data_IF_578419961153
#
_entry.id   IF_578419961153
#
_cell.length_a   1.000
_cell.length_b   1.000
_cell.length_c   1.000
_cell.angle_alpha   90.00
_cell.angle_beta   90.00
_cell.angle_gamma   90.00
#
_symmetry.space_group_name_H-M   'P 1'
#
loop_
_entity.id
_entity.type
_entity.pdbx_description
1 polymer ?
#
# COMPACT_ATOMS: atom_id res chain seq x y z
N UNK A 1 -13.59 -32.26 10.09
CA UNK A 1 -11.92 -31.96 9.65
C UNK A 1 -11.36 -31.00 8.57
N UNK A 2 -12.15 -30.37 7.90
CA UNK A 2 -11.98 -28.84 6.90
C UNK A 2 -11.44 -27.59 7.82
N UNK A 3 -12.27 -27.34 8.62
CA UNK A 3 -11.96 -25.96 9.21
C UNK A 3 -10.52 -25.91 10.38
N UNK A 4 -10.19 -27.47 10.86
CA UNK A 4 -8.63 -27.55 11.16
C UNK A 4 -7.22 -27.63 10.65
N UNK A 5 -7.72 -28.07 8.99
CA UNK A 5 -6.89 -27.97 7.62
C UNK A 5 -6.30 -26.28 7.89
N UNK A 6 -7.53 -25.74 7.84
CA UNK A 6 -7.75 -24.38 6.99
C UNK A 6 -7.27 -23.30 8.23
N UNK A 7 -7.08 -24.01 9.38
CA UNK A 7 -6.63 -23.09 10.33
C UNK A 7 -4.51 -23.52 10.78
N UNK A 8 -4.42 -24.48 10.39
CA UNK A 8 -3.32 -24.78 10.28
C UNK A 8 -2.62 -24.56 9.13
N UNK A 9 -2.98 -24.08 8.11
CA UNK A 9 -2.58 -24.12 6.55
C UNK A 9 -2.21 -22.19 6.86
N UNK A 10 -3.38 -21.38 7.12
CA UNK A 10 -3.10 -19.84 7.75
C UNK A 10 -2.34 -19.36 8.87
N UNK A 11 -2.38 -20.55 9.84
CA UNK A 11 -0.85 -20.31 10.83
C UNK A 11 0.22 -20.30 10.20
N UNK A 12 0.58 -21.39 8.76
CA UNK A 12 2.05 -21.79 8.24
C UNK A 12 2.00 -20.67 7.23
N UNK A 13 1.12 -20.10 6.44
CA UNK A 13 1.19 -19.13 5.21
C UNK A 13 2.07 -17.46 6.19
N UNK A 14 1.33 -17.24 7.39
CA UNK A 14 1.43 -16.23 8.86
C UNK A 14 2.71 -16.70 8.51
N UNK A 15 3.44 -17.42 9.47
CA UNK A 15 4.76 -17.78 10.25
C UNK A 15 5.85 -17.39 8.94
N UNK A 16 5.28 -18.23 7.42
CA UNK A 16 6.47 -17.62 6.65
C UNK A 16 6.35 -16.54 5.85
N UNK A 17 5.36 -15.44 6.12
CA UNK A 17 4.85 -14.47 5.62
C UNK A 17 6.20 -13.39 6.86
N UNK A 18 6.17 -13.63 8.00
CA UNK A 18 6.90 -13.13 9.10
C UNK A 18 8.27 -13.13 9.02
N UNK A 19 8.27 -14.73 8.60
CA UNK A 19 10.15 -15.05 8.45
C UNK A 19 10.85 -14.52 7.24
N UNK A 20 9.50 -13.93 6.32
CA UNK A 20 11.04 -13.78 5.11
C UNK A 20 10.26 -12.00 5.61
N UNK A 21 9.73 -11.27 5.86
CA UNK A 21 9.68 -9.88 6.60
C UNK A 21 11.20 -9.66 7.25
N UNK A 22 11.56 -10.51 8.48
CA UNK A 22 12.61 -10.35 9.40
C UNK A 22 13.93 -10.68 8.70
N UNK A 23 13.73 -11.92 7.09
CA UNK A 23 15.27 -11.71 6.49
C UNK A 23 14.81 -10.25 5.61
N UNK A 24 14.16 -9.64 5.39
CA UNK A 24 14.43 -8.67 4.54
C UNK A 24 14.72 -7.21 5.53
N UNK A 25 14.42 -7.60 6.43
CA UNK A 25 15.49 -6.78 7.44
C UNK A 25 16.75 -6.56 7.87
N UNK A 26 17.30 -7.95 7.55
CA UNK A 26 18.76 -8.05 7.77
C UNK A 26 19.14 -8.13 6.37
N UNK A 27 18.58 -8.12 5.70
CA UNK A 27 19.67 -8.17 3.85
C UNK A 27 18.60 -7.84 2.91
N UNK A 28 19.25 -7.77 1.70
CA UNK A 28 18.66 -7.48 0.62
C UNK A 28 17.92 -8.90 -0.20
N UNK A 29 16.89 -8.69 -0.35
CA UNK A 29 16.05 -9.37 -0.92
C UNK A 29 16.20 -10.95 -1.99
N UNK A 30 16.87 -9.78 -2.69
CA UNK A 30 18.27 -11.11 -4.00
C UNK A 30 18.59 -12.07 -3.27
N UNK A 31 19.37 -11.92 -1.94
CA UNK A 31 20.20 -12.97 -1.03
C UNK A 31 19.69 -13.34 0.08
N UNK A 32 18.17 -13.71 -0.08
CA UNK A 32 17.23 -14.52 1.14
C UNK A 32 16.96 -15.46 0.67
N UNK A 33 16.89 -16.66 0.90
CA UNK A 33 17.09 -18.06 0.51
C UNK A 33 15.66 -18.63 1.08
N UNK A 34 14.94 -19.85 0.75
CA UNK A 34 13.92 -20.56 1.00
C UNK A 34 14.64 -21.35 2.63
N UNK A 35 15.68 -22.10 2.92
CA UNK A 35 16.30 -22.70 3.77
C UNK A 35 16.36 -21.14 4.75
N UNK A 36 16.94 -20.35 5.03
CA UNK A 36 16.83 -19.62 6.03
C UNK A 36 15.65 -18.57 6.03
N UNK A 37 14.28 -18.51 5.26
CA UNK A 37 13.04 -18.27 5.66
C UNK A 37 12.00 -19.19 6.40
N UNK A 38 12.96 -21.23 6.28
CA UNK A 38 11.57 -21.92 6.98
C UNK A 38 13.08 -22.02 8.26
N UNK A 39 14.16 -21.92 8.10
CA UNK A 39 14.70 -21.78 9.85
C UNK A 39 14.29 -20.59 10.69
N UNK A 40 13.88 -19.57 10.20
CA UNK A 40 13.67 -18.15 11.00
C UNK A 40 12.06 -18.58 11.40
N UNK A 41 11.21 -19.54 10.52
CA UNK A 41 9.95 -19.83 10.62
C UNK A 41 9.64 -20.93 11.24
N UNK A 42 10.67 -22.11 11.42
CA UNK A 42 10.52 -23.37 12.29
C UNK A 42 9.60 -24.22 11.48
N UNK A 43 9.59 -24.11 9.73
CA UNK A 43 8.81 -25.11 9.32
C UNK A 43 10.09 -25.75 8.21
N UNK A 44 9.45 -26.74 8.10
CA UNK A 44 10.14 -27.71 7.22
C UNK A 44 10.32 -27.03 5.78
N UNK A 45 11.09 -27.52 4.72
CA UNK A 45 11.01 -26.83 3.35
C UNK A 45 10.20 -27.56 2.73
N UNK A 46 9.57 -28.99 2.79
CA UNK A 46 8.65 -29.37 1.92
C UNK A 46 7.59 -28.84 2.62
N UNK A 47 7.42 -28.29 3.63
CA UNK A 47 5.96 -27.48 4.10
C UNK A 47 6.10 -26.12 3.16
N UNK A 48 6.90 -25.62 3.20
CA UNK A 48 7.27 -24.32 2.14
C UNK A 48 6.96 -24.49 0.75
N UNK A 49 6.96 -25.96 0.66
CA UNK A 49 6.91 -26.31 -1.43
C UNK A 49 5.36 -26.68 -1.51
N UNK A 50 4.64 -27.15 -0.41
CA UNK A 50 3.60 -26.98 -0.22
C UNK A 50 2.73 -26.27 -0.62
N UNK A 51 2.70 -24.82 -0.08
CA UNK A 51 2.48 -23.50 -0.26
C UNK A 51 2.62 -22.60 -1.40
N UNK A 52 4.04 -22.55 -1.81
CA UNK A 52 5.00 -21.63 -2.24
C UNK A 52 5.94 -22.41 -3.49
N UNK A 53 5.91 -22.06 -4.75
CA UNK A 53 6.92 -22.37 -5.55
C UNK A 53 8.47 -21.88 -4.84
N UNK A 54 8.64 -20.68 -4.60
CA UNK A 54 9.62 -19.85 -4.44
C UNK A 54 9.29 -18.42 -3.74
N UNK A 55 10.34 -18.06 -3.17
CA UNK A 55 10.06 -16.65 -2.27
C UNK A 55 9.45 -15.69 -3.20
N UNK A 56 9.67 -15.29 -4.31
CA UNK A 56 9.08 -14.13 -5.11
C UNK A 56 7.31 -14.71 -5.05
N UNK A 57 6.97 -16.28 -5.28
CA UNK A 57 5.36 -16.27 -4.91
C UNK A 57 5.22 -15.76 -3.50
N UNK A 58 5.90 -15.99 -2.43
CA UNK A 58 5.57 -15.46 -1.05
C UNK A 58 5.91 -14.08 -1.11
N UNK A 59 6.61 -13.43 -1.56
CA UNK A 59 6.48 -12.09 -1.77
C UNK A 59 5.28 -11.44 -2.02
N UNK A 60 4.86 -11.88 -3.20
CA UNK A 60 3.49 -11.63 -4.06
C UNK A 60 2.22 -11.60 -3.99
N UNK A 61 2.29 -12.95 -2.60
CA UNK A 61 0.90 -12.80 -1.90
C UNK A 61 1.10 -11.74 -0.99
N UNK A 62 2.31 -11.39 -0.34
CA UNK A 62 2.68 -10.35 0.77
C UNK A 62 2.02 -8.98 0.05
N UNK A 63 2.74 -8.96 -1.03
CA UNK A 63 2.05 -7.77 -1.97
C UNK A 63 0.63 -7.37 -2.21
N UNK A 64 0.16 -8.44 -2.57
CA UNK A 64 -1.18 -8.75 -2.73
C UNK A 64 -2.11 -8.57 -1.89
N UNK A 65 -1.74 -8.89 -0.60
CA UNK A 65 -2.46 -8.40 0.72
C UNK A 65 -3.08 -7.19 0.98
N UNK A 66 -1.10 -6.39 1.16
CA UNK A 66 -1.63 -5.16 1.19
C UNK A 66 -2.02 -4.24 0.20
N UNK A 67 -2.10 -4.64 -1.34
CA UNK A 67 -3.17 -4.07 -2.26
C UNK A 67 -4.28 -4.18 -1.78
N UNK A 68 -4.97 -4.97 -1.18
CA UNK A 68 -6.38 -5.60 -0.87
C UNK A 68 -7.08 -4.76 0.12
N UNK A 69 -5.75 -4.30 1.37
CA UNK A 69 -6.23 -3.69 2.33
C UNK A 69 -6.49 -2.17 2.46
N UNK A 70 -5.01 -1.77 1.54
CA UNK A 70 -5.52 -0.20 1.23
C UNK A 70 -5.97 0.06 -0.11
N UNK A 71 -6.86 -0.87 -1.03
CA UNK A 71 -7.87 -0.72 -2.02
C UNK A 71 -9.08 -0.68 -1.20
N UNK A 72 -8.89 -1.25 0.06
CA UNK A 72 -10.26 -1.20 0.66
C UNK A 72 -10.87 -0.22 1.51
N UNK A 73 -9.62 0.60 2.22
CA UNK A 73 -9.95 1.81 2.49
C UNK A 73 -10.24 3.06 1.46
N UNK A 74 -9.82 2.54 0.09
CA UNK A 74 -10.54 3.80 -1.26
C UNK A 74 -11.60 3.44 -1.71
N UNK A 75 -12.20 2.26 -1.34
CA UNK A 75 -12.97 1.82 -1.66
C UNK A 75 -14.77 1.93 -1.23
N UNK A 76 -14.86 2.34 -0.07
CA UNK A 76 -15.67 2.50 0.52
C UNK A 76 -16.81 3.90 0.56
N UNK A 77 -15.57 4.82 0.20
CA UNK A 77 -16.11 6.24 0.13
C UNK A 77 -15.73 7.08 -0.90
N UNK A 78 -16.47 8.08 -1.76
CA UNK A 78 -15.75 9.30 -2.14
C UNK A 78 -14.39 10.05 -1.09
N UNK A 79 -13.11 10.03 -2.32
CA UNK A 79 -12.02 10.07 -1.75
C UNK A 79 -12.26 11.53 -0.56
N UNK A 80 -11.30 11.38 0.55
CA UNK A 80 -11.42 12.27 1.77
C UNK A 80 -10.15 12.52 2.37
N UNK A 81 -10.11 13.32 3.41
CA UNK A 81 -9.29 13.33 4.39
C UNK A 81 -9.01 12.26 5.49
N UNK A 82 -10.39 11.63 6.01
CA UNK A 82 -10.65 10.60 6.38
C UNK A 82 -9.69 9.69 5.74
N UNK A 83 -10.16 9.22 3.94
CA UNK A 83 -9.28 8.27 3.72
C UNK A 83 -8.17 8.00 3.89
N UNK A 84 -7.00 9.76 4.05
CA UNK A 84 -5.79 10.17 3.88
C UNK A 84 -5.37 8.84 5.64
N UNK A 85 -6.10 9.88 6.56
CA UNK A 85 -5.89 8.79 7.66
C UNK A 85 -5.97 7.53 8.16
N UNK A 86 -6.69 7.29 7.79
CA UNK A 86 -6.90 5.49 7.74
C UNK A 86 -5.57 4.70 6.90
N UNK A 87 -5.11 5.60 5.80
CA UNK A 87 -4.17 5.18 5.13
C UNK A 87 -2.73 5.52 6.15
N UNK A 88 -2.69 6.38 6.25
CA UNK A 88 -1.87 6.77 7.80
C UNK A 88 -1.77 5.49 8.45
N UNK A 89 -2.89 5.43 9.26
CA UNK A 89 -3.07 4.37 9.91
C UNK A 89 -2.62 3.08 10.13
N UNK A 90 -2.99 2.59 8.35
CA UNK A 90 -2.69 0.77 7.97
C UNK A 90 -0.72 1.08 7.76
N UNK A 91 -0.67 2.59 7.36
CA UNK A 91 1.15 2.79 6.96
C UNK A 91 2.01 2.83 8.87
N UNK A 92 0.99 3.20 9.65
CA UNK A 92 2.06 3.22 11.06
C UNK A 92 1.83 1.63 11.37
N UNK A 93 0.64 0.98 11.45
CA UNK A 93 0.75 -0.47 12.00
C UNK A 93 1.15 -1.48 11.16
N UNK A 94 1.42 -0.91 10.16
CA UNK A 94 2.59 -1.76 9.17
C UNK A 94 3.91 -1.16 8.59
N UNK A 95 4.20 -0.60 9.59
CA UNK A 95 5.59 0.72 9.53
C UNK A 95 6.86 -0.64 8.81
N UNK A 96 7.17 -1.69 9.15
CA UNK A 96 8.22 -2.43 9.28
C UNK A 96 8.02 -3.53 7.86
N UNK A 97 6.76 -3.55 7.46
CA UNK A 97 6.36 -4.69 6.40
C UNK A 97 6.79 -3.69 5.18
N UNK A 98 5.92 -2.50 5.53
CA UNK A 98 5.94 -1.60 4.03
C UNK A 98 7.74 -0.80 3.98
N UNK A 99 8.18 -0.47 4.70
CA UNK A 99 9.59 0.03 4.69
C UNK A 99 10.38 -1.30 3.86
N UNK A 100 10.38 -2.93 3.97
CA UNK A 100 10.95 -3.88 3.86
C UNK A 100 10.41 -3.49 2.39
N UNK A 101 9.20 -3.39 1.84
CA UNK A 101 8.72 -3.44 0.36
C UNK A 101 8.73 -2.69 0.06
N UNK A 102 8.76 -0.77 -0.07
CA UNK A 102 9.51 0.21 -0.46
C UNK A 102 10.57 0.34 -0.90
N UNK A 103 11.88 0.00 -0.01
CA UNK A 103 13.27 -0.45 -0.02
C UNK A 103 13.31 -1.42 -0.76
N UNK A 104 13.13 -2.67 -0.62
CA UNK A 104 13.47 -3.70 -1.21
C UNK A 104 12.82 -4.82 -2.11
N UNK A 105 11.15 -4.41 -2.46
CA UNK A 105 10.36 -5.11 -3.11
C UNK A 105 10.47 -5.51 -4.45
N UNK A 106 9.96 -6.06 -4.82
CA UNK A 106 9.82 -6.45 -6.62
C UNK A 106 9.64 -5.08 -7.49
N UNK A 107 8.94 -3.88 -6.88
CA UNK A 107 8.96 -2.46 -7.35
C UNK A 107 7.21 -3.06 -7.69
N UNK A 108 6.70 -4.04 -7.55
CA UNK A 108 4.86 -4.02 -7.79
C UNK A 108 4.23 -3.66 -7.02
N UNK A 109 4.54 -3.37 -5.71
CA UNK A 109 4.13 -2.49 -4.63
C UNK A 109 3.83 -1.29 -4.72
N UNK A 110 4.75 -0.60 -5.35
CA UNK A 110 4.72 0.90 -6.14
C UNK A 110 3.60 1.23 -7.09
N UNK A 111 3.61 -0.11 -7.58
CA UNK A 111 3.00 0.07 -9.57
C UNK A 111 1.36 -0.20 -8.69
N UNK A 112 1.44 -1.13 -8.08
CA UNK A 112 0.25 -1.26 -7.62
C UNK A 112 -0.60 -0.19 -6.75
N UNK A 113 0.27 0.24 -6.18
CA UNK A 113 -0.40 1.58 -5.16
C UNK A 113 -0.32 2.59 -6.35
N UNK A 114 -0.10 2.50 -7.36
CA UNK A 114 -0.38 3.78 -8.61
C UNK A 114 -1.74 3.09 -8.50
N UNK A 115 -1.92 1.87 -9.22
CA UNK A 115 -3.20 1.33 -9.86
C UNK A 115 -3.95 1.88 -8.94
N UNK A 116 -4.13 1.42 -7.66
CA UNK A 116 -5.51 1.52 -6.41
C UNK A 116 -5.38 3.14 -6.83
N UNK A 117 -4.87 3.80 -6.67
CA UNK A 117 -4.80 5.24 -6.76
C UNK A 117 -6.05 6.08 -8.03
N UNK A 118 -5.20 5.60 -9.12
CA UNK A 118 -5.65 5.96 -10.46
C UNK A 118 -7.57 4.85 -10.93
N UNK A 119 -7.55 4.22 -10.08
CA UNK A 119 -8.81 3.57 -10.01
C UNK A 119 -9.55 4.09 -9.30
N UNK A 120 -9.50 4.31 -8.01
CA UNK A 120 -10.02 5.49 -7.20
C UNK A 120 -10.10 7.05 -7.26
N UNK A 121 -9.17 7.91 -7.28
CA UNK A 121 -8.72 9.20 -7.99
C UNK A 121 -9.16 9.26 -9.21
N UNK A 122 -8.82 8.60 -10.06
CA UNK A 122 -9.25 8.60 -11.80
C UNK A 122 -10.96 8.66 -12.35
N UNK A 123 -11.72 8.11 -11.48
CA UNK A 123 -13.11 8.31 -11.10
C UNK A 123 -13.39 9.51 -11.03
N UNK A 124 -12.48 10.06 -9.53
CA UNK A 124 -13.17 11.23 -9.23
C UNK A 124 -12.81 12.56 -9.60
N UNK A 125 -11.77 12.46 -10.31
CA UNK A 125 -10.61 13.53 -11.87
C UNK A 125 -11.63 13.26 -12.53
N UNK A 126 -12.20 12.28 -13.20
CA UNK A 126 -13.31 12.34 -14.76
C UNK A 126 -14.46 13.22 -14.33
N UNK A 127 -14.80 13.13 -13.04
CA UNK A 127 -16.55 13.89 -12.67
C UNK A 127 -15.91 15.23 -12.55
N UNK A 128 -14.73 15.76 -12.34
CA UNK A 128 -14.67 17.17 -12.09
C UNK A 128 -13.89 18.17 -13.31
N UNK A 129 -13.55 17.03 -14.41
CA UNK A 129 -12.59 17.74 -14.65
C UNK A 129 -13.39 17.33 -16.72
N UNK A 130 -14.89 17.33 -16.30
CA UNK A 130 -16.16 17.14 -17.68
C UNK A 130 -15.31 16.41 -18.68
N UNK A 131 -15.66 16.70 -19.99
CA UNK A 131 -15.73 15.57 -20.99
C UNK A 131 -13.98 15.61 -21.61
N UNK A 132 -13.18 14.66 -21.06
CA UNK A 132 -12.06 14.12 -21.59
C UNK A 132 -10.61 13.90 -20.41
N UNK A 133 -10.14 13.04 -20.40
CA UNK A 133 -9.13 12.28 -19.87
C UNK A 133 -8.07 12.87 -21.15
N UNK A 134 -7.44 13.79 -20.85
CA UNK A 134 -6.49 14.57 -21.57
C UNK A 134 -5.13 14.09 -21.06
N UNK A 135 -4.08 14.59 -21.87
CA UNK A 135 -2.57 14.49 -21.38
C UNK A 135 -2.44 14.60 -20.13
N UNK A 136 -2.91 16.19 -19.74
CA UNK A 136 -2.66 16.68 -18.81
C UNK A 136 -3.22 16.29 -17.79
N UNK A 137 -4.21 15.25 -17.34
CA UNK A 137 -4.83 14.78 -16.42
C UNK A 137 -3.74 13.95 -15.91
N UNK A 138 -3.08 12.99 -17.12
CA UNK A 138 -1.78 11.87 -16.96
C UNK A 138 -1.13 12.43 -15.88
N UNK A 139 -0.12 13.80 -16.38
CA UNK A 139 0.47 14.74 -15.68
C UNK A 139 0.18 14.94 -14.11
N UNK A 140 -0.70 15.61 -14.09
CA UNK A 140 -1.66 15.89 -13.04
C UNK A 140 -1.76 14.54 -12.06
N UNK A 141 -1.97 12.83 -12.35
CA UNK A 141 -1.86 12.00 -11.88
C UNK A 141 -1.07 11.33 -11.01
N UNK A 142 0.31 11.53 -12.33
CA UNK A 142 1.72 11.26 -12.05
C UNK A 142 2.50 12.33 -10.89
N UNK A 143 1.59 13.75 -10.79
CA UNK A 143 2.21 14.06 -9.91
C UNK A 143 1.60 14.25 -8.24
N UNK A 144 0.10 13.86 -8.45
CA UNK A 144 -0.50 13.12 -7.12
C UNK A 144 0.03 11.75 -6.50
N UNK A 145 -0.18 11.36 -7.56
CA UNK A 145 0.87 9.65 -7.09
C UNK A 145 1.94 9.52 -6.62
N UNK A 146 2.82 10.10 -7.31
CA UNK A 146 4.58 10.37 -6.62
C UNK A 146 4.78 11.42 -5.15
N UNK A 147 3.77 12.41 -5.35
CA UNK A 147 3.75 13.01 -4.07
C UNK A 147 2.96 12.46 -2.94
N UNK A 148 2.00 11.82 -2.89
CA UNK A 148 1.20 11.23 -2.05
C UNK A 148 2.54 9.52 -1.57
N UNK A 149 3.10 8.90 -2.33
CA UNK A 149 4.43 7.94 -2.04
C UNK A 149 5.78 8.71 -1.62
N UNK A 150 5.91 9.72 -2.37
CA UNK A 150 6.91 10.38 -1.03
C UNK A 150 7.01 11.06 -0.12
N UNK A 151 5.24 11.61 0.42
CA UNK A 151 4.89 12.05 2.06
C UNK A 151 4.96 10.54 2.77
N UNK A 152 4.40 9.81 2.40
CA UNK A 152 4.52 8.23 3.10
C UNK A 152 5.70 7.95 3.17
N UNK A 153 6.87 7.70 2.64
CA UNK A 153 7.90 7.60 2.34
C UNK A 153 8.69 7.95 3.46
N UNK A 154 8.36 9.38 3.27
CA UNK A 154 9.25 10.74 4.36
C UNK A 154 8.86 10.34 5.91
N UNK A 155 7.87 10.35 5.91
CA UNK A 155 6.94 10.30 7.33
C UNK A 155 7.34 8.57 7.58
N UNK A 156 7.86 7.94 7.11
CA UNK A 156 7.94 6.22 7.76
C UNK A 156 9.75 6.32 8.09
N UNK A 157 10.41 7.49 7.34
CA UNK A 157 12.30 7.44 7.60
C UNK A 157 11.80 8.50 8.91
N UNK A 158 10.73 8.84 9.30
CA UNK A 158 10.99 9.83 10.17
C UNK A 158 10.19 9.10 11.62
N UNK A 159 10.16 7.98 11.24
CA UNK A 159 9.49 6.50 12.16
C UNK A 159 8.06 7.01 12.62
N UNK A 160 7.75 7.53 12.11
CA UNK A 160 5.81 8.04 11.75
C UNK A 160 6.00 8.92 13.18
N UNK A 161 6.61 9.74 13.44
CA UNK A 161 6.73 10.67 14.80
C UNK A 161 6.02 12.25 14.43
N UNK A 162 5.33 12.42 13.12
CA UNK A 162 4.66 13.28 12.74
C UNK A 162 3.16 13.18 13.49
N UNK A 163 3.10 13.89 13.57
CA UNK A 163 1.26 13.91 13.79
C UNK A 163 0.42 14.03 12.62
N UNK A 164 -0.04 12.32 12.45
CA UNK A 164 -0.90 11.77 11.61
C UNK A 164 -2.03 12.69 10.89
N UNK A 165 -2.91 13.07 12.31
CA UNK A 165 -3.36 14.10 11.26
C UNK A 165 -3.34 15.32 10.71
N UNK A 166 -1.81 15.70 11.14
CA UNK A 166 -1.34 16.72 10.34
C UNK A 166 -0.95 16.35 9.00
N UNK A 167 -0.82 15.20 9.01
CA UNK A 167 0.17 14.60 7.54
C UNK A 167 -0.83 14.62 6.41
N UNK A 168 -1.90 13.69 7.39
CA UNK A 168 -3.27 13.59 6.54
C UNK A 168 -3.71 15.11 5.72
N UNK A 169 -4.37 16.01 6.58
CA UNK A 169 -4.60 17.14 6.09
C UNK A 169 -3.31 17.91 4.91
N UNK A 170 -1.93 17.52 5.30
CA UNK A 170 -1.29 17.87 4.31
C UNK A 170 -1.75 17.28 2.78
N UNK A 171 -1.59 16.16 2.95
CA UNK A 171 -1.89 15.02 1.81
C UNK A 171 -3.01 15.66 1.27
N UNK A 172 -3.88 15.37 2.14
CA UNK A 172 -5.48 15.82 0.98
C UNK A 172 -5.50 17.45 0.78
N UNK A 173 -5.27 18.11 1.38
CA UNK A 173 -5.35 19.82 0.77
C UNK A 173 -4.33 19.98 -0.38
N UNK A 174 -3.19 18.69 -0.32
CA UNK A 174 -2.22 18.69 -1.79
C UNK A 174 -3.00 18.49 -3.10
N UNK A 175 -3.69 17.50 -2.16
CA UNK A 175 -4.75 16.93 -3.99
C UNK A 175 -5.76 17.82 -4.21
N UNK A 176 -6.52 17.99 -3.15
CA UNK A 176 -7.80 19.11 -3.75
C UNK A 176 -7.06 20.39 -4.25
N UNK A 177 -6.22 20.78 -3.98
CA UNK A 177 -5.51 22.20 -4.59
C UNK A 177 -4.87 21.97 -6.09
N UNK A 178 -4.64 21.13 -5.93
CA UNK A 178 -4.07 20.30 -7.61
C UNK A 178 -5.14 19.84 -8.65
N UNK A 179 -6.32 19.48 -7.71
CA UNK A 179 -7.05 19.73 -8.97
C UNK A 179 -7.79 20.85 -9.67
N UNK A 180 -8.39 20.67 -11.01
CA UNK A 180 -8.83 21.75 -12.15
C UNK A 180 -10.20 22.15 -11.10
N UNK A 181 -10.04 23.49 -11.20
CA UNK A 181 -11.00 24.07 -10.56
C UNK A 181 -12.33 24.00 -11.14
N UNK A 182 -13.39 23.61 -10.70
CA UNK A 182 -14.72 23.31 -11.81
C UNK A 182 -15.17 24.81 -11.37
N UNK A 183 -15.65 25.10 -12.59
CA UNK A 183 -16.82 26.40 -13.08
C UNK A 183 -17.86 26.60 -11.76
N UNK A 184 -17.95 25.76 -10.79
CA UNK A 184 -18.86 25.72 -9.60
C UNK A 184 -18.32 25.87 -8.28
N UNK A 185 -18.51 26.78 -7.67
CA UNK A 185 -17.60 27.43 -6.33
C UNK A 185 -18.67 27.16 -5.04
N UNK A 186 -19.50 26.03 -5.37
CA UNK A 186 -20.83 25.43 -4.21
C UNK A 186 -19.99 24.65 -3.49
N UNK A 187 -19.32 23.52 -4.40
CA UNK A 187 -18.83 22.47 -3.94
C UNK A 187 -17.61 21.77 -2.56
N UNK A 188 -17.07 23.12 -2.33
CA UNK A 188 -16.31 22.97 -1.40
C UNK A 188 -16.79 23.07 0.33
N UNK A 189 -17.77 23.65 0.14
CA UNK A 189 -18.41 23.55 1.89
C UNK A 189 -17.90 22.40 2.76
N UNK A 190 -16.87 21.85 2.46
CA UNK A 190 -16.57 20.66 3.59
C UNK A 190 -15.00 21.34 3.73
N UNK A 191 -14.76 22.39 4.79
CA UNK A 191 -13.54 22.93 5.01
C UNK A 191 -14.63 23.64 6.33
N UNK A 192 -15.31 23.26 7.15
CA UNK A 192 -15.53 23.53 8.47
C UNK A 192 -14.93 22.57 9.58
#
# INVERSE_FOLDING_TARGET
MKKSNDRRIRYTRYALQNALIACMQQKPFNRITVREICETADINRSTFYMHYKDIYELLDEIEEQVYQEIDAIFSKESPSVHNMEQLLDYVQTHKTLLECLLQQGSGLAISRFSTILHAHYGKYLRRYAGNGFSAENEYLYEFLYTGILGVLQKWLQNECKDDRNQVASVMWRMIVQSLPHTKNPHSFSILS
#
